data_IF_111493635439
#
_entry.id   IF_111493635439
#
_cell.length_a   1.000
_cell.length_b   1.000
_cell.length_c   1.000
_cell.angle_alpha   90.00
_cell.angle_beta   90.00
_cell.angle_gamma   90.00
#
_symmetry.space_group_name_H-M   'P 1'
#
loop_
_entity.id
_entity.type
_entity.pdbx_description
1 polymer ?
#
# COMPACT_ATOMS: atom_id res chain seq x y z
N UNK A 1 -26.37 -30.90 -17.50
CA UNK A 1 -25.32 -30.15 -17.97
C UNK A 1 -23.71 -30.37 -17.95
N UNK A 2 -23.20 -30.09 -19.06
CA UNK A 2 -21.90 -30.89 -19.32
C UNK A 2 -20.98 -30.40 -18.61
N UNK A 3 -19.77 -31.02 -18.14
CA UNK A 3 -18.93 -30.98 -17.24
C UNK A 3 -17.94 -29.66 -17.73
N UNK A 4 -17.88 -29.59 -18.71
CA UNK A 4 -17.20 -27.86 -19.22
C UNK A 4 -17.85 -26.61 -18.98
N UNK A 5 -19.55 -26.74 -19.25
CA UNK A 5 -20.76 -25.54 -18.53
C UNK A 5 -20.26 -25.05 -16.98
N UNK A 6 -20.37 -26.69 -16.25
CA UNK A 6 -20.07 -26.05 -14.74
C UNK A 6 -19.08 -25.49 -14.54
N UNK A 7 -17.63 -26.25 -15.03
CA UNK A 7 -16.37 -25.25 -15.02
C UNK A 7 -16.35 -24.08 -15.03
N UNK A 8 -17.05 -23.67 -16.50
CA UNK A 8 -17.41 -21.93 -16.86
C UNK A 8 -18.21 -21.13 -16.38
N UNK A 9 -18.75 -21.80 -15.54
CA UNK A 9 -20.22 -20.86 -14.41
C UNK A 9 -19.23 -20.88 -13.00
N UNK A 10 -18.34 -21.97 -12.86
CA UNK A 10 -17.85 -21.94 -11.45
C UNK A 10 -17.07 -20.62 -11.33
N UNK A 11 -15.87 -20.82 -12.41
CA UNK A 11 -14.45 -20.01 -13.27
C UNK A 11 -15.28 -18.14 -12.82
N UNK A 12 -15.84 -18.14 -13.70
CA UNK A 12 -17.29 -17.22 -13.67
C UNK A 12 -17.23 -16.17 -12.37
N UNK A 13 -18.11 -17.18 -11.58
CA UNK A 13 -18.15 -17.33 -9.89
C UNK A 13 -17.32 -16.50 -9.33
N UNK A 14 -16.09 -17.43 -9.34
CA UNK A 14 -14.87 -17.26 -9.08
C UNK A 14 -14.35 -15.57 -9.23
N UNK A 15 -14.30 -15.70 -10.69
CA UNK A 15 -13.47 -13.95 -10.57
C UNK A 15 -14.55 -13.28 -10.92
N UNK A 16 -16.05 -13.35 -10.39
CA UNK A 16 -16.46 -11.99 -9.72
C UNK A 16 -16.09 -11.29 -8.38
N UNK A 17 -15.26 -11.96 -7.66
CA UNK A 17 -15.21 -11.44 -6.58
C UNK A 17 -13.52 -11.24 -5.74
N UNK A 18 -13.16 -10.41 -5.36
CA UNK A 18 -11.54 -10.13 -4.69
C UNK A 18 -11.49 -11.08 -3.75
N UNK A 19 -9.97 -11.81 -3.65
CA UNK A 19 -9.80 -12.89 -2.90
C UNK A 19 -8.57 -12.29 -2.20
N UNK A 20 -9.29 -12.22 -1.10
CA UNK A 20 -8.17 -11.77 0.00
C UNK A 20 -7.07 -12.69 0.06
N UNK A 21 -6.08 -12.07 0.24
CA UNK A 21 -5.03 -12.76 1.39
C UNK A 21 -5.10 -12.82 2.54
N UNK A 22 -6.20 -12.02 3.11
CA UNK A 22 -5.65 -11.38 4.64
C UNK A 22 -6.89 -11.21 4.91
N UNK A 23 -7.71 -12.32 5.58
CA UNK A 23 -9.13 -12.35 6.08
C UNK A 23 -9.37 -11.41 7.03
N UNK A 24 -8.67 -10.69 8.28
CA UNK A 24 -8.65 -9.82 8.66
C UNK A 24 -9.36 -8.53 7.42
N UNK A 25 -8.56 -8.13 6.50
CA UNK A 25 -8.87 -7.01 5.71
C UNK A 25 -10.00 -7.69 5.04
N UNK A 26 -9.62 -9.00 4.65
CA UNK A 26 -11.39 -9.22 3.76
C UNK A 26 -12.19 -8.87 4.66
N UNK A 27 -12.64 -8.84 5.90
CA UNK A 27 -14.04 -8.84 6.75
C UNK A 27 -14.18 -6.91 6.91
N UNK A 28 -12.73 -6.21 6.87
CA UNK A 28 -12.89 -4.52 7.11
C UNK A 28 -13.90 -4.58 5.84
N UNK A 29 -12.96 -4.88 4.25
CA UNK A 29 -13.61 -4.75 3.37
C UNK A 29 -14.81 -5.04 3.02
N UNK A 30 -15.45 -6.23 3.79
CA UNK A 30 -16.77 -6.75 3.41
C UNK A 30 -17.92 -5.56 4.26
N UNK A 31 -17.17 -5.92 5.66
CA UNK A 31 -18.21 -4.63 6.36
C UNK A 31 -18.36 -3.03 5.92
N UNK A 32 -17.56 -2.67 4.88
CA UNK A 32 -17.88 -1.24 4.39
C UNK A 32 -18.15 -1.20 2.87
N UNK A 33 -17.76 -2.17 2.59
CA UNK A 33 -18.53 -1.98 0.69
C UNK A 33 -19.37 -3.20 0.09
N UNK A 34 -19.19 -4.29 0.84
CA UNK A 34 -20.65 -5.61 0.64
C UNK A 34 -21.77 -4.77 0.13
N UNK A 35 -22.29 -4.64 -0.28
CA UNK A 35 -23.74 -3.86 -0.98
C UNK A 35 -24.77 -4.41 -0.79
N UNK A 36 -24.62 -5.92 -1.41
CA UNK A 36 -25.57 -6.77 -1.44
C UNK A 36 -25.88 -8.14 -0.63
N UNK A 37 -25.06 -7.74 0.85
CA UNK A 37 -24.89 -8.33 1.52
C UNK A 37 -24.92 -10.05 1.44
N UNK A 38 -23.36 -10.13 0.59
CA UNK A 38 -23.79 -11.99 0.38
C UNK A 38 -22.42 -12.29 0.70
N UNK A 39 -22.00 -11.58 1.44
CA UNK A 39 -20.53 -11.65 1.96
C UNK A 39 -19.32 -11.87 1.81
N UNK A 40 -19.17 -11.24 0.41
CA UNK A 40 -17.89 -11.28 -0.10
C UNK A 40 -18.00 -9.77 -0.88
N UNK A 41 -16.61 -9.09 -1.05
CA UNK A 41 -16.68 -8.23 -1.80
C UNK A 41 -16.78 -8.36 -3.52
N UNK A 42 -17.73 -8.29 -4.12
CA UNK A 42 -17.37 -8.23 -5.78
C UNK A 42 -16.17 -7.24 -6.60
N UNK A 43 -15.99 -7.21 -7.51
CA UNK A 43 -15.00 -5.92 -8.58
C UNK A 43 -15.71 -5.22 -9.23
N UNK A 44 -17.52 -5.21 -9.11
CA UNK A 44 -18.12 -4.45 -8.94
C UNK A 44 -18.38 -3.49 -7.85
N UNK A 45 -18.54 -3.95 -6.71
CA UNK A 45 -18.64 -3.06 -5.85
C UNK A 45 -17.52 -2.17 -5.52
N UNK A 46 -16.02 -2.82 -5.69
CA UNK A 46 -15.04 -2.36 -5.10
C UNK A 46 -14.46 -1.43 -6.50
N UNK A 47 -15.21 -1.49 -7.17
CA UNK A 47 -15.17 -0.19 -8.41
C UNK A 47 -15.85 0.82 -8.07
N UNK A 48 -17.08 0.38 -7.18
CA UNK A 48 -17.40 1.68 -7.34
C UNK A 48 -17.26 2.47 -5.93
N UNK A 49 -16.09 2.12 -5.17
CA UNK A 49 -15.29 2.70 -4.05
C UNK A 49 -14.52 3.87 -4.43
N UNK A 50 -15.03 5.37 -4.58
CA UNK A 50 -14.09 6.21 -4.89
C UNK A 50 -13.13 7.12 -3.72
N UNK A 51 -13.79 6.99 -2.44
CA UNK A 51 -12.81 6.98 -1.05
C UNK A 51 -13.17 6.24 -0.40
N UNK A 52 -11.65 6.17 0.47
CA UNK A 52 -11.59 4.85 0.91
C UNK A 52 -11.64 5.07 2.52
N UNK A 53 -11.56 6.76 2.72
CA UNK A 53 -11.30 7.24 4.39
C UNK A 53 -10.61 6.49 4.99
N UNK A 54 -10.72 6.95 6.36
CA UNK A 54 -10.01 6.05 7.40
C UNK A 54 -9.73 5.26 7.48
N UNK A 55 -8.79 4.07 7.00
CA UNK A 55 -8.89 2.78 7.37
C UNK A 55 -7.98 2.25 8.97
N UNK A 56 -8.75 1.60 9.81
CA UNK A 56 -8.13 1.10 11.13
C UNK A 56 -7.88 -0.49 10.38
N UNK A 57 -6.41 -0.35 10.42
CA UNK A 57 -5.92 -1.60 9.43
C UNK A 57 -5.80 -2.80 10.95
N UNK A 58 -5.70 -3.96 10.53
CA UNK A 58 -5.26 -5.12 11.79
C UNK A 58 -3.93 -4.94 11.66
N UNK A 59 -3.09 -5.66 12.82
CA UNK A 59 -1.52 -6.55 12.80
C UNK A 59 -1.51 -7.14 11.94
N UNK A 60 -0.13 -6.82 11.56
CA UNK A 60 0.80 -7.37 10.66
C UNK A 60 0.10 -8.10 9.10
N UNK A 61 -0.76 -6.58 8.76
CA UNK A 61 -1.84 -6.98 7.66
C UNK A 61 -1.03 -6.78 6.39
N UNK A 62 -1.68 -7.56 4.91
CA UNK A 62 -1.55 -7.48 3.59
C UNK A 62 -2.86 -7.11 3.07
N UNK A 63 -2.56 -6.13 2.58
CA UNK A 63 -3.68 -5.25 1.47
C UNK A 63 -3.36 -5.78 0.38
N UNK A 64 -2.64 -6.52 -0.09
CA UNK A 64 -2.85 -6.14 -1.78
C UNK A 64 -4.08 -6.30 -2.78
N UNK A 65 -4.93 -6.69 -2.38
CA UNK A 65 -6.30 -6.55 -3.37
C UNK A 65 -6.53 -4.85 -2.93
N UNK A 66 -6.08 -4.26 -2.60
CA UNK A 66 -6.20 -2.78 -2.54
C UNK A 66 -6.03 -2.23 -4.18
N UNK A 67 -4.77 -2.58 -5.17
CA UNK A 67 -4.83 -2.36 -6.17
C UNK A 67 -6.35 -2.84 -7.23
N UNK A 68 -6.33 -3.85 -6.93
CA UNK A 68 -8.13 -4.02 -7.69
C UNK A 68 -9.12 -2.88 -7.11
N UNK A 69 -9.16 -1.83 -6.59
CA UNK A 69 -10.02 -0.52 -6.21
C UNK A 69 -9.71 0.37 -7.55
N UNK A 70 -10.25 0.09 -8.64
CA UNK A 70 -9.53 0.29 -9.70
C UNK A 70 -9.75 2.48 -9.40
N UNK A 71 -11.17 2.67 -8.81
CA UNK A 71 -11.62 4.24 -8.79
C UNK A 71 -11.41 4.64 -7.42
N UNK A 72 -10.36 4.37 -6.34
CA UNK A 72 -10.29 4.43 -5.30
C UNK A 72 -9.21 5.93 -5.29
N UNK A 73 -9.44 7.06 -5.33
CA UNK A 73 -8.62 7.71 -5.42
C UNK A 73 -8.62 9.31 -4.77
N UNK A 74 -9.69 9.13 -4.14
CA UNK A 74 -10.02 10.24 -2.54
C UNK A 74 -9.87 9.98 -1.54
N UNK A 75 -9.22 10.98 -0.37
CA UNK A 75 -9.20 10.46 0.78
C UNK A 75 -8.48 8.58 1.43
N UNK A 76 -7.70 8.94 1.23
CA UNK A 76 -7.08 7.34 1.32
C UNK A 76 -5.80 7.77 2.87
N UNK A 77 -6.51 6.81 3.78
CA UNK A 77 -5.80 6.95 5.20
C UNK A 77 -5.62 5.70 5.39
N UNK A 78 -5.00 5.31 5.87
CA UNK A 78 -4.40 4.61 6.22
C UNK A 78 -3.77 4.32 7.85
N UNK A 79 -4.53 3.90 8.67
CA UNK A 79 -3.74 3.42 9.96
C UNK A 79 -3.57 2.16 10.56
N UNK A 80 -2.13 1.82 10.58
CA UNK A 80 -1.56 0.27 11.05
C UNK A 80 -1.21 0.57 12.29
N UNK A 81 -1.38 -0.81 13.03
CA UNK A 81 -1.19 -0.72 14.34
C UNK A 81 0.40 -1.55 14.53
N UNK A 82 1.28 -1.39 13.27
CA UNK A 82 2.53 -2.14 13.54
C UNK A 82 3.23 -1.52 11.91
N UNK A 83 4.45 -1.84 11.49
CA UNK A 83 4.94 -1.56 10.76
C UNK A 83 5.58 -2.74 9.86
N UNK A 84 5.09 -4.46 9.97
CA UNK A 84 5.13 -5.55 9.76
C UNK A 84 3.90 -5.71 8.84
N UNK A 85 3.59 -4.53 7.62
CA UNK A 85 2.34 -4.76 6.84
C UNK A 85 2.99 -4.27 5.21
N UNK A 86 2.35 -5.03 4.58
CA UNK A 86 2.15 -5.16 3.22
C UNK A 86 1.05 -3.91 2.27
N UNK A 87 1.01 -3.09 1.09
CA UNK A 87 0.09 -2.52 0.57
C UNK A 87 0.24 -2.32 -1.14
N UNK A 88 -0.33 -2.44 -1.73
CA UNK A 88 -0.36 -2.50 -2.94
C UNK A 88 -1.56 -1.82 -3.75
N UNK A 89 -1.06 -0.17 -4.01
CA UNK A 89 -1.54 1.01 -4.11
C UNK A 89 -1.98 0.57 -5.54
N UNK A 90 -3.42 1.05 -5.89
CA UNK A 90 -3.38 1.19 -7.39
C UNK A 90 -3.01 2.08 -8.20
N UNK A 91 -2.76 2.19 -9.69
CA UNK A 91 -2.02 2.80 -10.31
C UNK A 91 -2.70 3.89 -10.69
N UNK A 92 -3.88 4.04 -10.42
CA UNK A 92 -4.82 5.55 -10.47
C UNK A 92 -4.62 6.78 -9.58
N UNK A 93 -3.81 5.71 -8.23
CA UNK A 93 -3.48 6.91 -7.10
C UNK A 93 -1.58 7.48 -8.12
N UNK A 94 -1.62 8.66 -8.31
CA UNK A 94 -0.43 9.28 -8.70
C UNK A 94 0.21 10.42 -7.50
N UNK A 95 -0.73 10.65 -6.65
CA UNK A 95 -0.47 11.88 -5.01
C UNK A 95 -0.65 11.04 -3.94
N UNK A 96 0.31 11.17 -3.51
CA UNK A 96 0.29 10.47 -2.34
C UNK A 96 0.44 11.55 -1.31
N UNK A 97 -1.08 11.01 -0.18
CA UNK A 97 -1.95 12.21 0.19
C UNK A 97 -1.04 12.42 1.61
N UNK A 98 -1.28 13.43 2.15
CA UNK A 98 -0.78 14.11 3.71
C UNK A 98 -1.98 12.65 4.50
N UNK A 99 -0.76 11.40 5.50
CA UNK A 99 -1.02 10.85 6.23
C UNK A 99 -1.93 9.49 5.71
N UNK A 100 -1.59 9.43 4.67
CA UNK A 100 -1.44 8.11 3.80
C UNK A 100 -1.00 7.29 4.34
N UNK A 101 -0.31 7.34 5.14
CA UNK A 101 0.41 5.75 6.29
C UNK A 101 0.39 6.10 7.34
N UNK A 102 -0.46 5.95 8.49
CA UNK A 102 -0.10 6.20 9.69
C UNK A 102 0.27 5.56 10.63
N UNK A 103 1.37 4.86 11.28
CA UNK A 103 1.47 4.15 11.86
C UNK A 103 1.69 4.48 13.07
N UNK A 104 0.23 4.08 13.81
CA UNK A 104 -0.19 4.53 15.12
C UNK A 104 0.48 3.91 16.36
N UNK A 105 1.28 2.68 16.29
CA UNK A 105 1.74 2.05 17.40
C UNK A 105 2.82 2.39 18.35
N UNK A 106 2.32 2.15 19.27
CA UNK A 106 3.27 2.67 20.74
C UNK A 106 4.62 1.11 20.60
N UNK A 107 3.84 0.47 20.36
CA UNK A 107 4.56 -1.03 20.30
C UNK A 107 6.07 -1.38 19.52
N UNK A 108 5.83 -0.54 18.51
CA UNK A 108 7.52 -0.48 17.50
C UNK A 108 8.24 -0.59 18.93
N UNK A 109 8.32 -1.48 19.32
CA UNK A 109 9.78 -1.78 20.65
C UNK A 109 10.39 -1.00 21.38
N UNK A 110 10.08 -1.94 22.81
CA UNK A 110 10.94 -1.74 23.83
C UNK A 110 12.23 -2.96 23.60
N UNK A 111 11.88 -3.70 22.59
CA UNK A 111 12.84 -4.71 21.57
C UNK A 111 13.98 -4.28 20.59
N UNK A 112 14.51 -4.05 20.78
CA UNK A 112 16.18 -2.94 19.93
C UNK A 112 16.20 -4.08 18.58
N UNK A 113 15.62 -4.60 18.15
CA UNK A 113 16.17 -5.51 17.29
C UNK A 113 14.45 -5.94 16.50
N UNK A 114 13.38 -5.39 16.32
CA UNK A 114 12.50 -5.64 15.76
C UNK A 114 12.52 -4.77 14.22
N UNK A 115 13.21 -5.22 13.60
CA UNK A 115 13.51 -4.54 12.30
C UNK A 115 11.98 -4.59 11.62
N UNK A 116 10.90 -3.44 12.17
CA UNK A 116 10.15 -3.27 11.35
C UNK A 116 9.95 -3.35 10.02
N UNK A 117 9.06 -4.17 9.03
CA UNK A 117 8.73 -4.33 7.39
C UNK A 117 8.00 -3.96 6.80
N UNK A 118 7.61 -2.69 6.85
CA UNK A 118 6.71 -1.50 6.04
C UNK A 118 6.71 -1.90 4.81
N UNK A 119 6.24 -2.51 4.04
CA UNK A 119 6.28 -2.58 2.26
C UNK A 119 5.46 -1.71 1.65
N UNK A 120 5.28 -0.76 0.99
CA UNK A 120 4.27 0.13 0.38
C UNK A 120 4.81 0.19 -0.84
N UNK A 121 3.82 -0.33 -1.61
CA UNK A 121 4.26 -0.69 -3.18
C UNK A 121 3.33 0.06 -4.19
N UNK A 122 3.75 1.05 -4.70
CA UNK A 122 2.78 2.07 -5.64
C UNK A 122 2.95 1.55 -7.26
N UNK A 123 2.06 1.17 -7.67
CA UNK A 123 1.13 0.66 -9.10
C UNK A 123 1.54 2.14 -9.94
N UNK A 124 1.10 3.09 -9.66
CA UNK A 124 1.31 4.27 -10.46
C UNK A 124 2.17 5.14 -10.82
N UNK A 125 2.26 5.89 -11.67
CA UNK A 125 3.72 6.62 -11.89
C UNK A 125 2.91 7.76 -11.16
N UNK A 126 3.91 7.81 -9.67
CA UNK A 126 4.08 8.81 -8.65
C UNK A 126 4.51 10.11 -9.14
N UNK A 127 3.28 11.32 -8.86
CA UNK A 127 3.85 12.66 -9.27
C UNK A 127 4.78 13.40 -7.77
N UNK A 128 3.82 13.13 -6.66
CA UNK A 128 4.49 13.09 -5.75
C UNK A 128 3.73 12.74 -4.31
N UNK A 129 4.83 13.07 -3.56
CA UNK A 129 4.57 12.52 -1.89
C UNK A 129 4.05 14.05 -1.25
N UNK A 130 3.41 14.23 -0.13
CA UNK A 130 2.65 15.39 0.01
C UNK A 130 2.95 15.32 1.75
N UNK A 131 2.73 16.49 2.16
CA UNK A 131 3.67 16.24 3.75
C UNK A 131 3.04 15.48 4.38
N UNK A 132 3.91 15.10 5.43
CA UNK A 132 3.58 13.44 6.06
C UNK A 132 2.52 12.50 5.24
N UNK A 133 2.91 12.36 4.69
CA UNK A 133 2.40 11.06 4.02
C UNK A 133 2.50 9.83 4.52
N UNK A 134 3.73 9.81 4.69
CA UNK A 134 4.24 8.82 5.90
C UNK A 134 4.34 8.99 7.08
N UNK A 135 3.79 8.75 8.36
CA UNK A 135 3.83 9.54 9.50
C UNK A 135 3.53 8.54 10.82
N UNK A 136 3.80 8.98 12.14
CA UNK A 136 3.80 8.27 12.52
C UNK A 136 3.11 9.25 13.83
N UNK A 137 2.24 8.96 14.69
CA UNK A 137 1.55 9.51 15.71
C UNK A 137 2.64 10.33 16.66
N UNK A 138 3.03 9.39 16.94
CA UNK A 138 3.96 9.75 18.33
C UNK A 138 5.76 10.25 17.74
N UNK A 139 6.13 10.87 18.61
CA UNK A 139 7.15 11.77 19.04
C UNK A 139 8.40 11.13 19.27
N UNK A 140 8.46 9.53 19.82
CA UNK A 140 9.35 8.75 20.01
C UNK A 140 9.93 7.35 18.66
N UNK A 141 9.09 7.37 18.00
CA UNK A 141 9.23 6.07 17.11
C UNK A 141 9.74 6.30 15.92
N UNK A 142 10.14 5.23 15.45
CA UNK A 142 10.96 5.20 14.20
C UNK A 142 10.15 4.36 13.14
N UNK A 143 9.25 4.71 12.29
CA UNK A 143 8.88 3.72 11.35
C UNK A 143 9.67 3.38 10.49
N UNK A 144 10.17 2.41 10.30
CA UNK A 144 11.14 1.55 9.37
C UNK A 144 10.27 0.86 8.09
N UNK A 145 10.76 1.53 6.77
CA UNK A 145 9.45 0.88 5.76
C UNK A 145 10.04 1.16 4.67
N UNK A 146 10.00 0.27 3.47
CA UNK A 146 9.95 0.08 2.27
C UNK A 146 9.36 0.67 1.00
N UNK A 147 9.46 1.52 -0.06
CA UNK A 147 8.54 1.59 -1.13
C UNK A 147 9.46 1.11 -1.97
N UNK A 148 7.97 0.65 -3.10
CA UNK A 148 8.39 0.06 -4.55
C UNK A 148 7.64 0.78 -5.18
N UNK A 149 8.55 1.44 -6.17
CA UNK A 149 7.72 2.31 -7.51
C UNK A 149 8.33 1.63 -8.47
N UNK A 150 7.62 0.75 -9.53
CA UNK A 150 7.76 -0.22 -10.54
C UNK A 150 7.58 0.64 -11.95
N UNK A 151 6.78 1.68 -11.80
CA UNK A 151 6.38 2.49 -12.88
C UNK A 151 6.69 3.78 -13.04
N UNK A 152 7.28 4.03 -11.68
CA UNK A 152 7.83 5.74 -11.47
C UNK A 152 9.09 6.10 -11.84
N UNK A 153 8.77 6.09 -13.55
CA UNK A 153 10.76 6.43 -14.30
C UNK A 153 11.69 7.18 -13.46
N UNK A 154 11.22 8.24 -12.79
CA UNK A 154 11.65 9.97 -12.82
C UNK A 154 11.22 10.17 -11.35
N UNK A 155 12.30 10.62 -10.34
CA UNK A 155 11.86 11.16 -8.77
C UNK A 155 10.55 11.82 -9.02
N UNK A 156 9.69 11.36 -8.43
CA UNK A 156 8.38 12.46 -8.07
C UNK A 156 8.92 13.68 -7.03
N UNK A 157 7.45 14.80 -7.07
CA UNK A 157 8.23 15.73 -5.84
C UNK A 157 8.20 14.85 -4.74
N UNK A 158 9.09 15.53 -3.90
CA UNK A 158 9.01 14.93 -2.29
C UNK A 158 8.85 16.59 -1.63
N UNK A 159 7.43 16.55 -0.74
CA UNK A 159 7.51 17.40 0.05
C UNK A 159 8.91 17.44 1.04
N UNK A 160 9.42 18.28 1.81
CA UNK A 160 10.78 18.14 2.56
C UNK A 160 10.17 17.31 3.79
N UNK A 161 9.07 17.63 4.09
CA UNK A 161 8.88 16.61 5.56
C UNK A 161 7.36 15.57 4.94
N UNK A 162 7.59 14.95 3.24
CA UNK A 162 6.92 14.12 3.05
C UNK A 162 6.68 12.29 4.17
N UNK A 163 7.90 12.36 4.85
CA UNK A 163 7.83 11.30 6.02
C UNK A 163 7.71 11.82 7.30
N UNK A 164 7.46 11.27 8.65
CA UNK A 164 7.62 11.89 9.98
C UNK A 164 9.33 11.72 10.06
N UNK A 165 9.76 13.02 10.67
CA UNK A 165 11.01 13.47 11.28
C UNK A 165 11.79 12.25 11.57
N UNK A 166 11.32 10.75 12.26
CA UNK A 166 11.91 9.92 12.77
C UNK A 166 11.71 8.57 11.51
N UNK A 167 10.86 9.25 11.08
CA UNK A 167 10.59 7.90 9.81
C UNK A 167 11.71 7.51 8.87
N UNK A 168 12.18 6.35 8.52
CA UNK A 168 13.21 5.61 7.51
C UNK A 168 12.87 5.02 6.97
N UNK A 169 12.85 5.71 5.64
CA UNK A 169 12.76 4.63 4.13
C UNK A 169 14.17 3.81 4.05
N UNK A 170 14.02 2.45 4.38
CA UNK A 170 15.72 1.78 4.60
C UNK A 170 15.71 1.03 2.44
N UNK A 171 14.61 1.37 1.90
CA UNK A 171 14.65 0.75 0.53
C UNK A 171 13.80 1.47 -0.34
N UNK A 172 14.30 1.88 -1.23
CA UNK A 172 13.62 2.16 -2.30
C UNK A 172 13.70 2.10 -3.51
N UNK A 173 12.88 1.04 -4.07
CA UNK A 173 12.96 0.18 -4.90
C UNK A 173 12.40 1.08 -6.81
N UNK A 174 13.29 1.31 -7.29
CA UNK A 174 12.63 1.90 -8.49
C UNK A 174 12.73 1.25 -10.28
N UNK A 175 12.53 1.80 -11.06
CA UNK A 175 12.79 1.03 -12.43
C UNK A 175 14.23 0.97 -12.31
N UNK A 176 14.62 0.29 -13.27
CA UNK A 176 16.17 -0.42 -13.40
C UNK A 176 17.10 0.66 -13.85
N UNK A 177 16.46 1.36 -14.90
CA UNK A 177 17.21 2.68 -15.15
C UNK A 177 17.04 3.99 -15.03
N UNK A 178 16.27 4.04 -13.80
CA UNK A 178 16.34 4.71 -12.71
C UNK A 178 16.97 5.25 -12.04
N UNK A 179 17.61 4.23 -11.38
CA UNK A 179 18.73 4.47 -9.87
C UNK A 179 19.51 5.53 -9.93
N UNK A 180 20.34 5.69 -11.44
CA UNK A 180 21.32 6.76 -10.87
C UNK A 180 20.43 8.41 -10.76
N UNK A 181 19.36 8.01 -11.51
CA UNK A 181 18.48 9.38 -11.85
C UNK A 181 18.23 9.87 -10.32
N UNK A 182 17.34 8.90 -9.00
CA UNK A 182 17.12 8.85 -8.16
C UNK A 182 17.95 9.23 -6.59
N UNK A 183 19.27 8.52 -7.23
CA UNK A 183 20.50 9.04 -6.57
C UNK A 183 21.29 10.53 -6.81
N UNK A 184 21.06 10.67 -7.77
CA UNK A 184 21.28 12.20 -7.88
C UNK A 184 20.29 13.48 -7.44
N UNK A 185 19.09 12.86 -7.60
CA UNK A 185 18.50 14.07 -6.68
C UNK A 185 17.51 14.04 -5.50
N UNK A 186 18.88 12.75 -5.06
CA UNK A 186 19.30 13.16 -3.15
C UNK A 186 17.81 12.97 -2.57
N UNK A 187 16.56 11.80 -2.52
CA UNK A 187 15.44 12.00 -2.19
C UNK A 187 15.88 11.66 -0.31
N UNK A 188 15.40 12.90 -0.15
CA UNK A 188 15.37 12.66 1.27
C UNK A 188 14.91 12.19 2.31
N UNK A 189 15.89 11.30 3.24
CA UNK A 189 15.59 10.56 4.00
C UNK A 189 15.57 8.75 3.84
N UNK A 190 15.71 8.50 2.47
CA UNK A 190 15.81 7.60 2.09
C UNK A 190 17.54 6.42 1.92
N UNK A 191 17.28 5.50 2.84
CA UNK A 191 18.92 5.12 2.67
C UNK A 191 19.68 4.14 1.51
N UNK A 192 18.81 3.49 1.24
CA UNK A 192 18.99 2.68 -0.01
C UNK A 192 18.52 2.89 -1.42
N UNK A 193 18.73 3.53 -2.51
CA UNK A 193 17.89 3.44 -3.86
C UNK A 193 18.31 2.05 -4.51
N UNK A 194 17.56 1.54 -4.97
CA UNK A 194 17.75 0.25 -5.64
C UNK A 194 17.46 -0.40 -7.00
N UNK A 195 17.49 -1.34 -7.58
CA UNK A 195 16.73 -1.33 -8.97
C UNK A 195 15.71 -2.13 -8.62
N UNK A 196 15.04 -2.18 -9.26
CA UNK A 196 13.60 -3.05 -9.36
C UNK A 196 13.44 -4.17 -9.28
N UNK A 197 14.61 -4.79 -9.83
CA UNK A 197 14.72 -6.19 -9.88
C UNK A 197 15.21 -7.37 -8.72
N UNK A 198 15.77 -6.15 -8.15
CA UNK A 198 16.38 -6.65 -6.69
C UNK A 198 14.92 -6.97 -5.75
N UNK A 199 14.02 -6.35 -5.89
CA UNK A 199 12.73 -6.76 -4.89
C UNK A 199 12.11 -8.13 -5.67
N UNK A 200 12.17 -8.56 -4.43
CA UNK A 200 12.27 -10.15 -4.03
C UNK A 200 10.10 -10.22 -3.59
N UNK A 201 9.58 -9.40 -3.64
CA UNK A 201 7.94 -9.46 -3.49
C UNK A 201 7.64 -9.67 -4.80
N UNK A 202 6.06 -10.05 -4.77
CA UNK A 202 5.14 -10.08 -5.75
C UNK A 202 4.53 -8.59 -5.52
N UNK A 203 3.80 -8.56 -6.69
CA UNK A 203 3.01 -6.79 -6.90
C UNK A 203 2.19 -7.15 -8.25
#
# INVERSE_FOLDING_TARGET
MSMNRRRLLLRHEYNKYIHFEDKEVERICIEKWDKDGDGKLSKEEAAQVTNIGNMQMPHNCKFREFKDFENATNAVQFHFPDTNVEIVVPSQITTIPIFFAQFVTAQIQQNNNAEGNAVLIFLGEIKEFQYYAISDDREYRTPYFSIVLPNTKTPPRFNPAWKANYGICKKMYVPDGSVELYKAANVPGVLNILPISEYKGNY
#
